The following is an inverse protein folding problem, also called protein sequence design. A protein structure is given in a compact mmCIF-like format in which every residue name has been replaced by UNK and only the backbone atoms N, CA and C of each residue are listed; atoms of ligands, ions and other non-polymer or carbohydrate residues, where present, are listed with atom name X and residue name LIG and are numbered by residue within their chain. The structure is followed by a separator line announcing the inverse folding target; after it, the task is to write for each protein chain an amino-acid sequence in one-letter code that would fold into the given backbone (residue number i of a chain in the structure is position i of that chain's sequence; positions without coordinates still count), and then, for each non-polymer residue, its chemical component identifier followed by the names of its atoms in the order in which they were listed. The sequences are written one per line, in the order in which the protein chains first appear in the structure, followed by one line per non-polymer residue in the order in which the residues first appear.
data_IF_524008761810
#
_entry.id   IF_524008761810
#
_cell.length_a   1.000
_cell.length_b   1.000
_cell.length_c   1.000
_cell.angle_alpha   90.00
_cell.angle_beta   90.00
_cell.angle_gamma   90.00
#
_symmetry.space_group_name_H-M   'P 1'
#
loop_
_entity.id
_entity.type
_entity.pdbx_description
1 polymer ?
#
# COMPACT_ATOMS: atom_id res chain seq x y z
N UNK A 1 7.50 1.46 8.75
CA UNK A 1 6.09 1.28 8.13
C UNK A 1 5.14 2.17 8.51
N UNK A 2 4.47 3.14 9.40
CA UNK A 2 3.49 3.99 9.20
C UNK A 2 4.25 5.19 8.40
N UNK A 3 5.00 5.73 8.05
CA UNK A 3 5.14 7.09 7.68
C UNK A 3 5.19 5.94 6.17
N UNK A 4 5.55 5.05 5.97
CA UNK A 4 6.18 4.32 4.80
C UNK A 4 4.91 4.00 3.74
N UNK A 5 3.34 4.24 4.77
CA UNK A 5 1.71 3.52 4.05
C UNK A 5 1.76 5.01 3.97
N UNK A 6 1.77 6.15 4.49
CA UNK A 6 1.06 7.35 4.21
C UNK A 6 1.92 7.79 2.94
N UNK A 7 3.53 7.92 3.37
CA UNK A 7 4.26 8.12 1.33
C UNK A 7 3.46 6.96 0.70
N UNK A 8 3.45 6.18 0.55
CA UNK A 8 2.45 5.24 -0.34
C UNK A 8 1.11 5.33 -1.06
N UNK A 9 0.32 5.57 0.50
CA UNK A 9 -1.31 6.22 -0.55
C UNK A 9 -0.78 7.75 -0.83
N UNK A 10 -0.01 8.54 -0.59
CA UNK A 10 0.34 10.02 -1.22
C UNK A 10 1.17 9.65 -2.97
N UNK A 11 2.02 8.89 -3.24
CA UNK A 11 2.02 8.48 -4.51
C UNK A 11 1.10 7.84 -5.10
N UNK A 12 0.28 6.64 -4.84
CA UNK A 12 -1.09 6.25 -5.26
C UNK A 12 -1.85 7.13 -5.65
N UNK A 13 -2.06 8.34 -5.41
CA UNK A 13 -2.77 9.17 -5.49
C UNK A 13 -2.72 10.37 -6.32
N UNK A 14 -1.67 10.43 -6.52
CA UNK A 14 -0.78 11.82 -7.32
C UNK A 14 -0.42 10.80 -8.45
N UNK A 15 -0.05 9.56 -8.67
CA UNK A 15 0.05 8.65 -9.80
C UNK A 15 -1.83 8.74 -10.60
N UNK A 16 -2.42 8.66 -9.14
CA UNK A 16 -4.10 8.69 -9.72
C UNK A 16 -4.41 9.89 -11.06
N UNK A 17 -3.89 10.89 -10.28
CA UNK A 17 -4.41 12.51 -10.82
C UNK A 17 -3.77 12.71 -12.32
N UNK A 18 -2.13 11.94 -12.16
CA UNK A 18 -1.39 12.03 -13.42
C UNK A 18 -2.08 10.79 -14.51
N UNK A 19 -3.10 10.16 -14.39
CA UNK A 19 -3.54 9.40 -15.17
C UNK A 19 -3.11 7.71 -15.18
N UNK A 20 -2.72 7.55 -14.08
CA UNK A 20 -1.69 6.25 -14.26
C UNK A 20 -2.99 5.30 -13.00
N UNK A 21 -2.42 4.04 -12.95
CA UNK A 21 -3.06 3.20 -12.05
C UNK A 21 -1.79 2.42 -11.05
N UNK A 22 -1.98 2.67 -10.12
CA UNK A 22 -1.22 1.85 -9.35
C UNK A 22 -1.33 0.73 -8.18
N UNK A 23 -0.71 -0.64 -7.70
CA UNK A 23 -1.41 -1.52 -6.68
C UNK A 23 0.23 -1.70 -5.90
N UNK A 24 -0.41 -1.52 -4.53
CA UNK A 24 0.62 -2.12 -3.85
C UNK A 24 0.26 -3.02 -3.38
N UNK A 25 1.67 -3.85 -2.78
CA UNK A 25 2.24 -4.98 -2.81
C UNK A 25 2.70 -5.48 -1.80
N UNK A 26 2.58 -6.01 -1.16
CA UNK A 26 3.79 -6.93 0.28
C UNK A 26 3.74 -8.50 0.08
N UNK A 27 2.78 -8.57 -0.71
CA UNK A 27 2.81 -10.60 -0.53
C UNK A 27 4.18 -10.93 -1.54
N UNK A 28 5.69 -11.05 -0.95
CA UNK A 28 6.78 -11.16 -1.49
C UNK A 28 7.07 -11.48 0.04
N UNK A 29 8.58 -11.91 -0.20
CA UNK A 29 9.77 -12.46 1.27
C UNK A 29 10.31 -11.33 1.32
N UNK A 30 10.71 -10.65 2.49
CA UNK A 30 10.96 -9.71 2.48
C UNK A 30 12.75 -9.75 2.47
N UNK A 31 12.99 -11.02 3.42
CA UNK A 31 14.58 -11.19 3.31
C UNK A 31 15.16 -11.30 2.07
N UNK A 32 14.29 -12.09 1.59
CA UNK A 32 15.19 -12.42 -0.10
C UNK A 32 14.86 -11.17 -0.70
N UNK A 33 13.49 -10.56 -0.72
CA UNK A 33 13.97 -8.87 -1.41
C UNK A 33 15.10 -8.17 -0.81
N UNK A 34 15.15 -8.00 0.17
CA UNK A 34 16.20 -7.30 1.07
C UNK A 34 17.44 -7.69 0.62
N UNK A 35 18.08 -9.05 0.56
CA UNK A 35 19.30 -9.53 0.16
C UNK A 35 19.40 -8.97 -1.77
N UNK A 36 17.89 -8.86 -1.90
CA UNK A 36 18.11 -8.84 -3.83
C UNK A 36 18.12 -7.51 -4.10
N UNK A 37 18.04 -6.39 -3.22
CA UNK A 37 18.22 -4.99 -3.34
C UNK A 37 19.41 -4.68 -2.15
N UNK A 38 20.49 -5.72 -1.92
CA UNK A 38 21.59 -5.14 -0.98
C UNK A 38 21.23 -4.32 -0.21
N UNK A 39 20.01 -4.27 0.74
CA UNK A 39 19.88 -3.25 1.56
C UNK A 39 20.75 -3.23 2.99
N UNK A 40 20.68 -2.30 3.24
CA UNK A 40 21.91 -2.53 4.45
C UNK A 40 20.61 -3.17 5.68
N UNK A 41 21.53 -3.53 7.06
CA UNK A 41 20.87 -4.36 7.89
C UNK A 41 19.75 -3.98 8.63
N UNK A 42 19.75 -2.46 8.68
CA UNK A 42 18.54 -1.77 9.29
C UNK A 42 17.59 -1.35 8.33
N UNK A 43 17.87 -1.64 7.19
CA UNK A 43 16.78 -1.12 6.71
C UNK A 43 15.85 -2.85 6.26
N UNK A 44 14.09 -2.02 5.91
CA UNK A 44 13.31 -3.49 5.38
C UNK A 44 12.60 -2.68 4.33
N UNK A 45 12.27 -4.01 3.03
CA UNK A 45 10.96 -3.30 2.34
C UNK A 45 10.11 -2.72 3.16
N UNK A 46 9.39 -1.94 2.90
CA UNK A 46 7.90 -1.62 3.04
C UNK A 46 6.92 -2.49 2.78
N UNK A 47 6.89 -1.85 1.03
CA UNK A 47 5.71 -2.72 -0.23
C UNK A 47 6.43 -2.36 -1.41
N UNK A 48 6.13 -2.55 -2.53
CA UNK A 48 6.38 -2.32 -3.52
C UNK A 48 4.99 -1.13 -4.26
N UNK A 49 5.09 -0.36 -5.02
CA UNK A 49 3.86 0.03 -5.62
C UNK A 49 4.33 0.05 -7.38
N UNK A 50 3.51 -1.10 -7.94
CA UNK A 50 3.71 -0.82 -9.48
C UNK A 50 3.16 0.38 -10.27
N UNK A 51 3.33 0.99 -10.98
CA UNK A 51 2.67 2.36 -11.48
C UNK A 51 2.54 2.08 -12.99
N UNK A 52 0.98 2.11 -13.77
CA UNK A 52 1.03 2.33 -15.51
C UNK A 52 -0.21 2.14 -15.63
N UNK A 53 -0.21 2.57 -16.82
CA UNK A 53 -1.56 2.44 -17.67
C UNK A 53 -2.97 1.86 -17.67
N UNK A 54 -3.67 1.92 -17.06
CA UNK A 54 -4.54 0.59 -16.77
C UNK A 54 -4.91 0.30 -18.40
N UNK A 55 -4.92 -1.22 -18.12
CA UNK A 55 -5.22 -2.19 -19.51
C UNK A 55 -7.00 -2.43 -19.08
N UNK A 56 -7.16 -2.68 -18.47
CA UNK A 56 -8.49 -2.66 -18.10
C UNK A 56 -9.28 -1.93 -16.49
N UNK A 57 -10.50 -1.91 -16.42
CA UNK A 57 -10.65 -0.94 -14.99
C UNK A 57 -10.43 -1.70 -13.57
N UNK A 58 -10.18 -1.62 -12.76
CA UNK A 58 -10.07 -2.45 -11.37
C UNK A 58 -11.01 -3.06 -10.98
N UNK A 59 -10.80 -4.29 -10.62
CA UNK A 59 -11.80 -5.57 -10.15
C UNK A 59 -12.69 -4.64 -9.09
N UNK A 60 -13.86 -4.96 -8.94
CA UNK A 60 -14.74 -4.58 -7.82
C UNK A 60 -14.03 -4.85 -6.68
N UNK A 61 -14.14 -4.18 -5.26
CA UNK A 61 -13.28 -4.21 -3.94
C UNK A 61 -14.65 -4.66 -3.34
N UNK A 62 -14.57 -5.25 -2.21
CA UNK A 62 -15.59 -6.12 -0.98
C UNK A 62 -16.42 -5.02 -0.69
N UNK A 63 -15.92 -4.01 -0.41
CA UNK A 63 -16.39 -2.46 0.21
C UNK A 63 -15.53 -2.53 1.59
N UNK A 64 -16.29 -1.08 2.26
CA UNK A 64 -15.53 -1.18 3.78
C UNK A 64 -16.45 -1.64 4.81
N UNK A 65 -16.23 -2.32 5.97
CA UNK A 65 -16.87 -2.18 6.96
C UNK A 65 -17.86 -1.02 7.54
N UNK A 66 -18.95 -1.40 8.17
CA UNK A 66 -19.99 -0.23 9.00
C UNK A 66 -18.91 0.49 9.93
N UNK A 67 -19.42 1.96 9.49
CA UNK A 67 -18.84 3.12 10.44
C UNK A 67 -18.81 2.80 11.81
N UNK A 68 -19.79 1.80 12.54
CA UNK A 68 -19.84 1.24 13.52
C UNK A 68 -19.19 0.15 14.39
N UNK A 69 -18.68 -0.09 13.12
CA UNK A 69 -17.70 -1.78 13.44
C UNK A 69 -16.20 -1.11 13.84
N UNK A 70 -15.72 0.27 12.77
CA UNK A 70 -14.12 0.38 13.06
C UNK A 70 -14.61 1.58 13.95
N UNK A 71 -14.85 2.64 13.93
CA UNK A 71 -14.89 3.86 15.21
C UNK A 71 -15.59 3.54 16.37
N UNK A 72 -15.43 3.63 17.48
CA UNK A 72 -15.35 3.14 19.28
C UNK A 72 -15.02 4.81 19.53
N UNK A 73 -16.04 5.46 19.94
CA UNK A 73 -16.37 6.54 20.51
C UNK A 73 -15.51 6.10 22.39
N UNK A 74 -14.27 7.13 23.03
CA UNK A 74 -14.25 7.20 24.24
C UNK A 74 -13.51 6.17 24.71
N UNK A 75 -13.40 4.58 24.09
CA UNK A 75 -12.78 3.71 24.73
C UNK A 75 -12.34 2.75 23.82
N UNK A 76 -11.69 1.63 24.02
CA UNK A 76 -10.89 0.54 23.94
C UNK A 76 -11.93 -0.65 23.83
N UNK A 77 -12.21 -1.02 22.59
CA UNK A 77 -13.22 -2.65 23.23
C UNK A 77 -11.66 -3.76 22.84
#
# INVERSE_FOLDING_TARGET
MRSCGIAAQTIMLAAKEMGYDTCPMDGFDFDAVGHLLNLPEDHTPAMFITVGKAIKPAMPRAGQLDMSEVVIYNKFV
#
